data_IF_186153319491
#
_entry.id   IF_186153319491
#
_cell.length_a   1.000
_cell.length_b   1.000
_cell.length_c   1.000
_cell.angle_alpha   90.00
_cell.angle_beta   90.00
_cell.angle_gamma   90.00
#
_symmetry.space_group_name_H-M   'P 1'
#
loop_
_entity.id
_entity.type
_entity.pdbx_description
1 polymer ?
#
# COMPACT_ATOMS: atom_id res chain seq x y z
N UNK A 1 7.37 -21.14 3.02
CA UNK A 1 7.42 -20.77 4.35
C UNK A 1 7.30 -22.99 5.08
N UNK A 2 8.48 -22.91 5.82
CA UNK A 2 8.37 -24.23 6.60
C UNK A 2 9.19 -23.69 7.68
N UNK A 3 8.27 -24.98 8.58
CA UNK A 3 9.21 -24.78 9.97
C UNK A 3 9.19 -26.33 10.54
N UNK A 4 10.23 -27.02 10.98
CA UNK A 4 10.93 -27.79 11.71
C UNK A 4 11.19 -27.94 12.44
N UNK A 5 11.09 -29.30 13.44
CA UNK A 5 11.86 -29.88 14.59
C UNK A 5 13.06 -29.81 14.82
N UNK A 6 13.80 -30.28 15.48
CA UNK A 6 15.48 -30.36 16.30
C UNK A 6 15.60 -31.72 15.38
N UNK A 7 14.90 -32.42 14.70
CA UNK A 7 15.05 -33.61 14.10
C UNK A 7 14.52 -33.44 12.98
N UNK A 8 14.49 -32.34 12.49
CA UNK A 8 14.05 -32.28 10.57
C UNK A 8 12.72 -32.45 10.34
N UNK A 9 11.65 -33.12 11.17
CA UNK A 9 10.52 -33.43 10.61
C UNK A 9 9.80 -31.90 10.52
N UNK A 10 8.83 -31.78 9.07
CA UNK A 10 8.30 -30.73 8.91
C UNK A 10 6.64 -30.77 10.36
N UNK A 11 7.05 -29.82 10.34
CA UNK A 11 5.90 -29.33 11.23
C UNK A 11 4.40 -28.61 10.97
N UNK A 12 5.42 -27.78 10.05
CA UNK A 12 4.03 -27.11 9.11
C UNK A 12 4.70 -26.26 7.97
N UNK A 13 4.13 -26.46 6.74
CA UNK A 13 4.77 -26.33 5.34
C UNK A 13 3.28 -25.26 4.88
N UNK A 14 4.03 -24.07 4.87
CA UNK A 14 2.91 -22.69 4.13
C UNK A 14 2.51 -23.12 2.63
N UNK A 15 1.58 -23.75 2.66
CA UNK A 15 0.70 -24.50 0.96
C UNK A 15 0.32 -22.89 0.34
N UNK A 16 0.14 -22.48 -0.70
CA UNK A 16 0.07 -21.57 -1.34
C UNK A 16 -1.31 -22.12 -2.42
N UNK A 17 -2.59 -21.54 -2.11
CA UNK A 17 -3.78 -21.53 -3.00
C UNK A 17 -4.14 -20.37 -3.44
N UNK A 18 -3.69 -19.63 -4.53
CA UNK A 18 -3.85 -18.81 -5.05
C UNK A 18 -5.29 -18.17 -5.66
N UNK A 19 -6.15 -17.39 -5.11
CA UNK A 19 -7.22 -17.00 -5.98
C UNK A 19 -7.22 -15.90 -7.16
N UNK A 20 -7.81 -15.48 -8.21
CA UNK A 20 -7.76 -14.52 -8.72
C UNK A 20 -8.96 -13.96 -8.27
N UNK A 21 -9.04 -13.02 -7.69
CA UNK A 21 -10.23 -12.03 -7.35
C UNK A 21 -10.51 -10.97 -8.22
N UNK A 22 -9.77 -10.48 -8.90
CA UNK A 22 -10.46 -10.12 -10.32
C UNK A 22 -9.24 -9.95 -11.82
N UNK A 23 -10.48 -10.34 -12.94
CA UNK A 23 -9.67 -9.97 -14.04
C UNK A 23 -8.48 -9.32 -14.10
N UNK A 24 -7.53 -9.51 -15.14
CA UNK A 24 -6.30 -9.18 -15.41
C UNK A 24 -6.50 -7.90 -16.07
N UNK A 25 -7.60 -7.54 -16.74
CA UNK A 25 -7.70 -6.33 -17.39
C UNK A 25 -8.22 -5.04 -16.57
N UNK A 26 -9.04 -5.39 -15.86
CA UNK A 26 -9.87 -4.35 -14.70
C UNK A 26 -8.57 -4.21 -13.38
N UNK A 27 -7.53 -5.04 -12.76
CA UNK A 27 -6.36 -5.08 -11.95
C UNK A 27 -5.39 -3.94 -13.12
N UNK A 28 -5.15 -4.41 -14.55
CA UNK A 28 -4.34 -3.33 -15.21
C UNK A 28 -4.81 -1.92 -15.55
N UNK A 29 -6.41 -1.74 -15.78
CA UNK A 29 -6.71 -0.48 -15.43
C UNK A 29 -6.46 0.26 -14.25
N UNK A 30 -6.99 -0.35 -13.09
CA UNK A 30 -6.17 0.50 -11.74
C UNK A 30 -5.07 0.48 -11.44
N UNK A 31 -4.10 0.18 -11.85
CA UNK A 31 -2.74 -0.13 -11.71
C UNK A 31 -2.13 0.96 -12.89
N UNK A 32 -3.11 1.43 -13.77
CA UNK A 32 -2.84 2.48 -14.29
C UNK A 32 -3.15 3.49 -14.10
N UNK A 33 -4.53 4.23 -13.55
CA UNK A 33 -4.71 4.89 -12.68
C UNK A 33 -3.71 5.38 -11.38
N UNK A 34 -3.90 4.37 -10.98
CA UNK A 34 -2.81 4.81 -9.34
C UNK A 34 -1.27 5.02 -10.04
N UNK A 35 -0.85 4.67 -11.21
CA UNK A 35 0.02 4.89 -11.47
C UNK A 35 0.98 6.32 -11.82
N UNK A 36 -0.29 6.79 -12.49
CA UNK A 36 -0.16 8.31 -13.17
C UNK A 36 0.20 9.41 -12.18
N UNK A 37 1.64 10.03 -12.94
CA UNK A 37 1.69 10.74 -11.38
C UNK A 37 1.55 12.26 -12.02
N UNK A 38 0.94 12.39 -13.11
CA UNK A 38 0.65 13.79 -13.93
C UNK A 38 -0.73 13.80 -12.98
N UNK A 39 -1.67 12.23 -13.43
CA UNK A 39 -3.00 13.22 -12.47
C UNK A 39 -2.62 13.03 -10.53
N UNK A 40 -1.52 12.85 -9.72
CA UNK A 40 -1.08 13.00 -8.51
C UNK A 40 -0.57 14.08 -8.64
N UNK A 41 -0.26 14.66 -9.32
CA UNK A 41 0.49 16.23 -9.56
C UNK A 41 0.04 17.10 -8.31
N UNK A 42 -1.28 17.61 -8.68
CA UNK A 42 -1.90 18.56 -8.04
C UNK A 42 -2.07 18.69 -6.48
N UNK A 43 -2.36 17.41 -6.18
CA UNK A 43 -2.27 17.36 -4.65
C UNK A 43 -0.86 17.32 -3.91
N UNK A 44 0.25 15.88 -4.60
CA UNK A 44 1.50 15.89 -4.05
C UNK A 44 2.42 16.68 -4.58
N UNK A 45 2.87 17.23 -5.31
CA UNK A 45 4.15 18.06 -6.78
C UNK A 45 4.25 16.46 -7.77
N UNK A 46 4.82 16.96 -8.31
CA UNK A 46 5.56 16.39 -9.62
C UNK A 46 6.18 15.44 -8.91
N UNK A 47 7.82 16.12 -8.09
CA UNK A 47 8.38 14.73 -7.37
C UNK A 47 8.14 14.75 -5.78
N UNK A 48 6.81 14.27 -5.78
CA UNK A 48 6.60 13.73 -4.58
C UNK A 48 7.39 12.88 -3.96
N UNK A 49 7.45 12.39 -2.49
CA UNK A 49 7.93 11.10 -1.96
C UNK A 49 7.44 9.86 -2.64
N UNK A 50 6.25 9.77 -3.52
CA UNK A 50 5.52 8.88 -4.06
C UNK A 50 5.60 8.67 -5.19
N UNK A 51 7.08 9.57 -5.93
CA UNK A 51 7.07 8.88 -7.17
C UNK A 51 8.47 8.80 -7.61
N UNK A 52 8.74 7.86 -8.13
CA UNK A 52 10.15 7.11 -8.00
C UNK A 52 10.34 7.03 -9.84
N UNK A 53 11.77 7.60 -9.85
CA UNK A 53 12.49 8.03 -11.42
C UNK A 53 12.07 6.87 -11.92
N UNK A 54 12.55 5.50 -11.54
CA UNK A 54 12.92 4.49 -12.24
C UNK A 54 11.82 3.50 -12.30
N UNK A 55 10.60 3.61 -11.89
CA UNK A 55 9.99 2.70 -11.29
C UNK A 55 8.29 3.26 -11.41
N UNK A 56 7.71 2.35 -12.14
CA UNK A 56 6.23 2.66 -12.17
C UNK A 56 5.70 2.03 -10.96
N UNK A 57 5.66 2.89 -10.22
CA UNK A 57 4.47 2.63 -8.73
C UNK A 57 3.13 3.29 -8.23
N UNK A 58 2.47 2.55 -8.49
CA UNK A 58 1.25 2.62 -7.90
C UNK A 58 0.82 3.28 -6.93
N UNK A 59 0.08 3.65 -6.27
CA UNK A 59 -0.34 4.28 -4.87
C UNK A 59 -1.12 5.29 -4.65
N UNK A 60 -1.49 4.81 -3.46
CA UNK A 60 -3.32 5.54 -2.78
C UNK A 60 -3.02 6.09 -1.46
N UNK A 61 -3.30 7.16 -1.05
CA UNK A 61 -3.62 7.46 0.12
C UNK A 61 -4.76 7.23 0.78
N UNK A 62 -4.79 7.10 1.93
CA UNK A 62 -6.41 7.31 2.93
C UNK A 62 -5.96 8.28 4.53
N UNK A 63 -6.93 8.66 4.37
CA UNK A 63 -7.50 9.62 5.65
C UNK A 63 -8.31 9.65 6.01
N UNK A 64 -8.69 9.83 7.35
CA UNK A 64 -9.88 9.35 8.16
C UNK A 64 -10.18 10.54 8.13
N UNK A 65 -11.81 10.91 8.65
CA UNK A 65 -12.42 12.09 8.85
C UNK A 65 -11.63 12.92 10.60
N UNK A 66 -11.49 13.67 10.84
CA UNK A 66 -10.25 14.51 11.73
C UNK A 66 -9.00 14.19 12.03
N UNK A 67 -8.21 13.54 10.87
CA UNK A 67 -7.01 13.12 10.74
C UNK A 67 -6.91 12.54 12.21
N UNK A 68 -7.31 11.05 12.61
CA UNK A 68 -7.37 10.39 13.28
C UNK A 68 -6.30 9.32 12.60
N UNK A 69 -6.56 9.20 11.48
CA UNK A 69 -5.46 7.95 11.00
C UNK A 69 -5.57 8.51 9.61
N UNK A 70 -4.19 8.36 8.74
CA UNK A 70 -2.90 8.30 7.08
C UNK A 70 -3.17 6.97 7.32
N UNK A 71 -3.31 6.48 5.66
CA UNK A 71 -2.52 5.11 5.25
C UNK A 71 -1.96 5.76 4.00
N UNK A 72 -1.06 5.22 3.43
CA UNK A 72 -0.64 4.97 2.66
C UNK A 72 0.10 3.72 1.91
N UNK A 73 -0.57 2.83 0.71
CA UNK A 73 -0.60 1.96 0.12
C UNK A 73 0.12 2.04 -1.39
N UNK A 74 1.38 1.07 -1.49
CA UNK A 74 2.22 1.46 -2.82
C UNK A 74 2.54 -0.35 -3.35
N UNK A 75 2.46 -0.18 -4.71
CA UNK A 75 3.23 -1.32 -5.06
C UNK A 75 3.90 -1.17 -6.33
N UNK A 76 4.50 -2.56 -7.05
CA UNK A 76 5.24 -3.05 -8.16
C UNK A 76 4.40 -4.33 -8.18
N UNK A 77 4.73 -4.59 -9.66
CA UNK A 77 4.70 -6.26 -9.76
C UNK A 77 5.19 -6.91 -8.98
N UNK A 78 6.37 -6.52 -8.11
CA UNK A 78 7.66 -7.40 -7.28
C UNK A 78 7.09 -7.50 -5.80
N UNK A 79 6.43 -5.98 -5.43
CA UNK A 79 6.78 -5.27 -3.81
C UNK A 79 5.36 -4.52 -4.23
N UNK A 80 4.35 -5.06 -2.51
CA UNK A 80 3.49 -4.39 -2.02
C UNK A 80 4.16 -3.72 -0.68
N UNK A 81 3.84 -2.51 -0.20
CA UNK A 81 3.98 -2.12 0.92
C UNK A 81 2.66 -1.24 0.98
N UNK A 82 3.07 -1.10 2.81
CA UNK A 82 1.52 0.03 3.32
C UNK A 82 1.60 0.11 4.75
N UNK A 83 1.85 1.83 4.77
CA UNK A 83 2.03 2.14 6.15
C UNK A 83 0.85 2.80 6.53
N UNK A 84 0.90 2.70 7.89
CA UNK A 84 -0.04 3.55 8.55
C UNK A 84 0.43 4.73 9.70
N UNK A 85 -0.44 5.84 9.51
CA UNK A 85 0.13 6.56 11.44
C UNK A 85 -1.22 7.02 11.97
N UNK A 86 -1.06 6.79 13.16
CA UNK A 86 -2.06 7.40 14.27
C UNK A 86 -1.77 7.26 15.52
N UNK A 87 -2.54 8.01 16.15
CA UNK A 87 -2.79 8.07 17.82
C UNK A 87 -3.12 6.50 18.05
N UNK A 88 -3.24 5.36 19.15
CA UNK A 88 -3.14 4.50 19.69
C UNK A 88 -4.62 4.56 20.52
N UNK A 89 -4.67 6.13 20.64
CA UNK A 89 -5.85 6.39 21.54
C UNK A 89 -7.06 6.74 21.03
N UNK A 90 -7.15 6.93 19.64
CA UNK A 90 -7.59 7.54 18.03
C UNK A 90 -7.86 9.11 18.55
N UNK A 91 -6.65 9.43 19.19
CA UNK A 91 -6.96 11.40 19.02
C UNK A 91 -6.14 11.63 17.60
N UNK A 92 -6.93 12.67 17.50
CA UNK A 92 -6.65 13.49 16.64
C UNK A 92 -5.00 13.68 16.29
N UNK A 93 -4.20 13.50 14.91
CA UNK A 93 -2.74 13.59 15.28
C UNK A 93 -2.20 15.10 14.51
N UNK A 94 -3.24 15.88 13.96
CA UNK A 94 -3.28 17.29 13.65
C UNK A 94 -4.51 17.76 14.76
N UNK A 95 -4.18 19.01 15.43
CA UNK A 95 -4.93 19.93 16.50
C UNK A 95 -6.08 20.70 15.49
N UNK A 96 -5.44 20.97 14.38
CA UNK A 96 -6.36 21.69 13.61
C UNK A 96 -6.51 21.50 12.06
N UNK A 97 -7.21 21.18 11.35
CA UNK A 97 -7.64 20.54 10.38
C UNK A 97 -6.97 22.14 9.21
N UNK A 98 -5.88 22.10 8.61
CA UNK A 98 -5.74 22.87 7.54
C UNK A 98 -6.84 23.01 6.21
N UNK A 99 -6.89 24.78 6.46
CA UNK A 99 -7.79 25.17 5.62
C UNK A 99 -7.81 24.52 4.05
#
# INVERSE_FOLDING_TARGET
MKIEDSKGNVVFEKKSNPIRVLDSEVANLITDILSDNEARSPMFGPRSHLYFEKYRVAAKTGTTDNFKDCWTVGYTPEISVSVWVGNNNNAPMIKKQPA
#
